data_IF_837969840847
#
_entry.id   IF_837969840847
#
_cell.length_a   1.000
_cell.length_b   1.000
_cell.length_c   1.000
_cell.angle_alpha   90.00
_cell.angle_beta   90.00
_cell.angle_gamma   90.00
#
_symmetry.space_group_name_H-M   'P 1'
#
loop_
_entity.id
_entity.type
_entity.pdbx_description
1 polymer ?
#
# COMPACT_ATOMS: atom_id res chain seq x y z
N UNK A 1 -23.68 6.90 -11.97
CA UNK A 1 -24.74 6.95 -11.09
C UNK A 1 -23.92 7.46 -10.31
N UNK A 2 -24.72 8.19 -9.36
CA UNK A 2 -24.17 9.24 -8.41
C UNK A 2 -24.66 8.97 -7.17
N UNK A 3 -23.61 8.13 -6.29
CA UNK A 3 -24.19 7.75 -5.07
C UNK A 3 -24.70 8.63 -4.15
N UNK A 4 -25.80 8.48 -3.18
CA UNK A 4 -27.09 8.99 -2.18
C UNK A 4 -25.63 9.34 -1.05
N UNK A 5 -25.77 10.84 -0.56
CA UNK A 5 -25.50 11.26 0.87
C UNK A 5 -25.43 9.86 2.00
N UNK A 6 -26.51 8.71 1.69
CA UNK A 6 -26.49 7.96 2.92
C UNK A 6 -25.95 6.38 2.37
N UNK A 7 -25.52 6.22 1.16
CA UNK A 7 -24.52 5.41 0.25
C UNK A 7 -23.70 6.01 1.15
N UNK A 8 -23.18 7.01 0.18
CA UNK A 8 -21.53 7.66 1.16
C UNK A 8 -21.46 7.54 2.38
N UNK A 9 -22.40 7.48 3.21
CA UNK A 9 -21.93 7.01 4.84
C UNK A 9 -21.34 5.63 5.12
N UNK A 10 -22.85 4.94 4.75
CA UNK A 10 -22.54 3.46 4.39
C UNK A 10 -20.73 3.34 4.12
N UNK A 11 -20.69 3.46 3.18
CA UNK A 11 -19.34 2.94 2.49
C UNK A 11 -17.80 3.58 3.23
N UNK A 12 -18.02 4.48 4.15
CA UNK A 12 -17.42 5.46 5.68
C UNK A 12 -17.14 4.28 6.48
N UNK A 13 -18.34 3.55 7.02
CA UNK A 13 -18.89 3.00 7.88
C UNK A 13 -18.02 1.45 7.61
N UNK A 14 -18.00 1.63 6.31
CA UNK A 14 -17.69 -0.25 5.84
C UNK A 14 -16.41 -0.04 5.48
N UNK A 15 -15.59 1.17 5.45
CA UNK A 15 -14.55 1.27 4.95
C UNK A 15 -13.72 0.40 5.51
N UNK A 16 -13.32 0.26 6.98
CA UNK A 16 -12.13 -0.27 7.50
C UNK A 16 -12.51 -1.98 7.44
N UNK A 17 -13.60 -2.36 7.08
CA UNK A 17 -13.24 -4.00 7.16
C UNK A 17 -13.23 -4.30 6.14
N UNK A 18 -13.57 -3.39 4.75
CA UNK A 18 -12.96 -3.68 3.47
C UNK A 18 -11.79 -3.93 3.63
N UNK A 19 -10.73 -2.63 3.75
CA UNK A 19 -9.41 -1.90 3.97
C UNK A 19 -8.61 -3.31 4.79
N UNK A 20 -9.49 -3.82 5.78
CA UNK A 20 -8.47 -5.02 6.41
C UNK A 20 -8.77 -6.34 5.46
N UNK A 21 -9.27 -6.74 5.08
CA UNK A 21 -9.88 -7.90 4.12
C UNK A 21 -8.82 -7.43 2.32
N UNK A 22 -8.29 -6.18 2.27
CA UNK A 22 -7.43 -5.36 1.28
C UNK A 22 -6.04 -5.88 1.69
N UNK A 23 -5.70 -5.34 2.62
CA UNK A 23 -4.13 -5.33 3.28
C UNK A 23 -4.38 -7.27 3.44
N UNK A 24 -4.97 -8.02 4.36
CA UNK A 24 -4.57 -9.12 4.52
C UNK A 24 -4.50 -10.02 3.44
N UNK A 25 -4.66 -9.38 1.89
CA UNK A 25 -4.52 -10.22 0.57
C UNK A 25 -3.09 -9.12 -0.05
N UNK A 26 -2.50 -8.63 0.34
CA UNK A 26 -1.45 -8.09 0.20
C UNK A 26 0.05 -8.50 -0.19
N UNK A 27 0.84 -8.67 -1.20
CA UNK A 27 1.64 -9.76 -1.45
C UNK A 27 3.24 -8.50 -1.46
N UNK A 28 4.13 -9.15 -1.36
CA UNK A 28 5.43 -8.00 -1.84
C UNK A 28 6.46 -9.21 -2.20
N UNK A 29 7.42 -8.70 -3.14
CA UNK A 29 8.48 -9.13 -3.24
C UNK A 29 9.33 -9.99 -1.95
N UNK A 30 9.75 -10.89 -1.75
CA UNK A 30 11.30 -11.28 -0.74
C UNK A 30 12.24 -10.91 -1.53
N UNK A 31 12.94 -10.50 -1.01
CA UNK A 31 14.81 -10.20 -1.70
C UNK A 31 15.65 -11.06 -2.27
N UNK A 32 14.77 -12.59 -2.28
CA UNK A 32 15.29 -13.52 -3.19
C UNK A 32 14.32 -13.70 -4.45
N UNK A 33 13.50 -12.67 -5.00
CA UNK A 33 12.66 -12.41 -6.16
C UNK A 33 11.11 -13.08 -6.20
N UNK A 34 11.13 -13.99 -5.01
CA UNK A 34 9.61 -14.65 -4.69
C UNK A 34 8.75 -13.69 -4.04
N UNK A 35 7.02 -13.86 -5.03
CA UNK A 35 6.33 -13.09 -4.42
C UNK A 35 5.59 -13.67 -3.23
N UNK A 36 5.57 -12.70 -1.97
CA UNK A 36 5.26 -13.92 -0.60
C UNK A 36 4.17 -12.98 0.13
N UNK A 37 3.26 -13.73 1.09
CA UNK A 37 1.95 -12.66 1.04
C UNK A 37 2.72 -12.34 2.94
N UNK A 38 2.43 -10.48 2.95
CA UNK A 38 2.22 -9.67 3.94
C UNK A 38 1.63 -10.09 5.04
N UNK A 39 2.46 -10.89 5.95
CA UNK A 39 1.96 -11.36 7.40
C UNK A 39 2.03 -10.43 8.58
N UNK A 40 3.09 -9.75 8.64
CA UNK A 40 3.80 -9.14 9.80
C UNK A 40 2.50 -7.77 10.12
N UNK A 41 2.22 -8.12 11.36
CA UNK A 41 0.53 -7.43 11.98
C UNK A 41 0.72 -6.30 12.02
N UNK A 42 1.82 -5.19 12.16
CA UNK A 42 2.32 -3.74 12.07
C UNK A 42 2.01 -3.72 10.37
N UNK A 43 2.36 -4.51 9.98
CA UNK A 43 2.50 -4.14 8.79
C UNK A 43 1.00 -4.12 7.69
N UNK A 44 0.20 -5.31 8.24
CA UNK A 44 -1.17 -5.08 7.70
C UNK A 44 -1.94 -4.09 8.43
N UNK A 45 -1.58 -3.84 9.39
CA UNK A 45 -2.39 -2.60 10.14
C UNK A 45 -1.66 -1.52 9.16
N UNK A 46 -0.95 -1.16 9.12
CA UNK A 46 -0.35 0.15 8.15
C UNK A 46 -1.03 0.43 6.87
N UNK A 47 -1.15 -0.68 6.06
CA UNK A 47 -2.15 -1.14 5.08
C UNK A 47 -3.74 -0.94 5.21
N UNK A 48 -4.06 -1.43 6.35
CA UNK A 48 -5.73 -1.20 6.71
C UNK A 48 -6.01 0.17 6.66
N UNK A 49 -5.02 0.91 7.74
CA UNK A 49 -5.27 2.44 7.89
C UNK A 49 -5.19 2.94 6.37
N UNK A 50 -4.21 2.76 5.64
CA UNK A 50 -3.56 3.32 4.25
C UNK A 50 -5.08 3.32 3.59
N UNK A 51 -5.46 1.84 3.16
CA UNK A 51 -6.43 1.42 2.32
C UNK A 51 -7.85 2.27 3.04
N UNK A 52 -8.02 2.39 4.45
CA UNK A 52 -9.07 2.74 4.71
C UNK A 52 -9.49 4.85 4.55
N UNK A 53 -8.14 5.23 4.44
CA UNK A 53 -8.47 7.01 3.43
C UNK A 53 -8.39 6.23 2.14
N UNK A 54 -7.97 5.35 1.09
CA UNK A 54 -8.55 5.09 0.06
C UNK A 54 -9.75 5.33 -0.42
N UNK A 55 -10.22 4.50 0.11
CA UNK A 55 -12.10 4.30 0.18
C UNK A 55 -12.50 5.39 0.60
N UNK A 56 -12.45 6.23 1.97
CA UNK A 56 -12.98 7.19 2.49
C UNK A 56 -13.01 8.28 1.36
N UNK A 57 -11.62 8.66 0.66
CA UNK A 57 -11.11 9.21 -0.46
C UNK A 57 -11.81 8.86 -1.95
N UNK A 58 -12.51 8.01 -2.12
CA UNK A 58 -13.24 8.01 -3.42
C UNK A 58 -12.40 6.74 -4.36
N UNK A 59 -11.28 5.74 -3.71
CA UNK A 59 -10.10 5.57 -4.44
C UNK A 59 -9.52 6.08 -5.06
N UNK A 60 -9.18 7.46 -4.91
CA UNK A 60 -7.88 8.34 -5.13
C UNK A 60 -6.62 7.59 -4.60
N UNK A 61 -5.55 7.81 -5.33
CA UNK A 61 -4.22 7.07 -4.64
C UNK A 61 -4.15 8.12 -3.65
N UNK A 62 -3.71 7.15 -2.04
CA UNK A 62 -3.00 7.87 -1.04
C UNK A 62 -1.79 7.55 -0.46
N UNK A 63 -0.76 8.20 -0.39
CA UNK A 63 0.44 8.14 0.25
C UNK A 63 0.38 8.55 2.10
N UNK A 64 0.85 8.03 2.71
CA UNK A 64 1.11 7.95 4.37
C UNK A 64 2.57 7.85 4.82
N UNK A 65 2.76 8.63 5.65
CA UNK A 65 4.17 8.17 6.51
C UNK A 65 3.83 7.20 7.26
N UNK A 66 4.67 6.21 7.56
CA UNK A 66 4.27 5.37 8.42
C UNK A 66 5.89 4.90 9.29
N UNK A 67 5.99 4.61 10.40
CA UNK A 67 7.04 4.21 11.49
C UNK A 67 7.91 3.16 10.91
N UNK A 68 9.39 3.22 10.92
CA UNK A 68 10.38 2.49 11.05
C UNK A 68 10.26 1.01 11.19
N UNK A 69 9.03 0.51 12.14
CA UNK A 69 8.82 -0.44 13.15
C UNK A 69 7.52 -0.77 12.21
N UNK A 70 6.65 -0.35 11.70
CA UNK A 70 5.77 -0.43 10.59
C UNK A 70 6.46 -1.23 9.30
N UNK A 71 7.38 -0.35 9.04
CA UNK A 71 7.67 -0.54 7.59
C UNK A 71 8.64 -2.06 7.67
N UNK A 72 9.54 -2.43 8.89
CA UNK A 72 9.61 -3.53 8.94
C UNK A 72 9.04 -5.24 9.03
N UNK A 73 8.02 -4.67 8.82
CA UNK A 73 7.10 -5.64 8.42
C UNK A 73 6.25 -6.05 6.87
N UNK A 74 7.52 -4.88 5.90
CA UNK A 74 7.45 -5.38 4.60
C UNK A 74 8.37 -6.14 4.29
N UNK A 75 8.53 -7.06 3.60
CA UNK A 75 9.51 -8.37 2.94
C UNK A 75 10.35 -7.11 1.63
N UNK A 76 10.05 -6.14 1.21
CA UNK A 76 11.21 -5.35 0.49
C UNK A 76 11.69 -4.29 1.45
N UNK A 77 11.22 -4.25 2.53
CA UNK A 77 11.89 -3.02 3.07
C UNK A 77 13.41 -3.34 3.75
N UNK A 78 14.08 -2.08 3.60
CA UNK A 78 15.67 -2.49 3.98
C UNK A 78 15.72 -1.73 5.15
N UNK A 79 16.69 -1.91 6.09
CA UNK A 79 17.26 -1.34 7.57
C UNK A 79 18.02 -0.71 6.95
N UNK A 80 18.84 -0.08 5.91
CA UNK A 80 19.94 0.58 5.05
C UNK A 80 19.30 2.49 4.96
N UNK A 81 18.03 2.44 5.94
CA UNK A 81 17.67 3.65 6.13
C UNK A 81 18.38 4.79 6.88
N UNK A 82 19.13 5.72 6.42
CA UNK A 82 20.05 6.60 7.05
C UNK A 82 19.66 6.90 8.39
N UNK A 83 19.83 7.43 9.69
CA UNK A 83 19.53 8.30 10.62
C UNK A 83 18.51 9.32 10.99
N UNK A 84 17.59 9.29 10.54
CA UNK A 84 16.58 10.67 10.51
C UNK A 84 15.86 10.34 9.11
N UNK A 85 16.10 9.00 8.27
CA UNK A 85 15.36 9.28 7.38
C UNK A 85 13.76 8.34 7.28
N UNK A 86 13.38 8.55 6.41
CA UNK A 86 11.62 8.35 6.46
C UNK A 86 10.85 7.68 5.56
N UNK A 87 10.02 6.76 6.00
CA UNK A 87 9.30 5.71 4.77
C UNK A 87 7.59 6.06 4.64
N UNK A 88 7.80 6.15 3.38
CA UNK A 88 5.89 6.25 2.97
C UNK A 88 5.36 5.25 2.33
N UNK A 89 4.02 5.36 3.04
CA UNK A 89 3.58 3.89 2.49
C UNK A 89 2.37 4.33 1.18
N UNK A 90 2.57 4.39 -0.05
CA UNK A 90 1.22 4.97 -0.94
C UNK A 90 0.28 3.31 -1.74
N UNK A 91 -0.69 3.50 -1.43
CA UNK A 91 -1.78 2.83 -1.83
C UNK A 91 -2.88 3.38 -3.00
N UNK A 92 -3.23 2.26 -3.72
CA UNK A 92 -4.06 2.77 -4.83
C UNK A 92 -4.84 1.25 -5.14
N UNK A 93 -5.67 1.39 -6.16
CA UNK A 93 -6.23 0.02 -7.20
C UNK A 93 -5.59 0.14 -8.61
N UNK A 94 -5.44 -1.01 -8.45
CA UNK A 94 -4.69 -1.52 -10.06
C UNK A 94 -5.97 -1.28 -10.99
N UNK A 95 -5.86 -1.97 -12.30
CA UNK A 95 -6.75 -1.65 -13.89
C UNK A 95 -8.25 -3.07 -13.51
N UNK A 96 -7.80 -3.66 -12.31
CA UNK A 96 -8.52 -5.04 -12.14
C UNK A 96 -9.07 -4.49 -11.16
N UNK A 97 -9.10 -3.53 -10.47
CA UNK A 97 -9.50 -3.20 -9.34
C UNK A 97 -9.17 -3.70 -7.86
N UNK A 98 -7.71 -4.18 -8.09
CA UNK A 98 -7.36 -4.98 -6.67
C UNK A 98 -6.06 -3.90 -6.40
N UNK A 99 -5.91 -3.96 -4.96
CA UNK A 99 -5.37 -3.36 -4.12
C UNK A 99 -4.27 -3.30 -4.03
N UNK A 100 -3.48 -2.09 -4.65
CA UNK A 100 -1.89 -2.53 -5.10
C UNK A 100 -1.09 -1.13 -3.51
N UNK A 101 0.13 -1.29 -3.60
CA UNK A 101 0.70 -0.46 -2.41
C UNK A 101 2.11 0.14 -3.08
N UNK A 102 2.96 1.03 -2.43
CA UNK A 102 4.23 0.52 -2.88
C UNK A 102 4.77 1.42 -1.52
N UNK A 103 6.45 1.38 -1.17
CA UNK A 103 7.05 2.05 -0.29
C UNK A 103 8.06 1.93 -0.73
N UNK A 104 8.69 3.40 -0.06
CA UNK A 104 9.70 4.35 -0.25
C UNK A 104 9.93 4.66 0.55
N UNK A 105 11.98 4.44 1.15
CA UNK A 105 12.21 5.45 2.08
C UNK A 105 13.27 6.19 1.44
N UNK A 106 13.70 7.47 2.20
CA UNK A 106 14.57 8.41 1.61
C UNK A 106 15.04 9.11 3.15
N UNK A 107 16.13 9.63 2.76
CA UNK A 107 17.05 10.20 3.88
C UNK A 107 17.62 11.96 3.29
N UNK A 108 17.35 12.66 4.68
CA UNK A 108 18.16 13.98 3.82
C UNK A 108 18.75 14.45 5.30
N UNK A 109 19.55 15.87 5.58
CA UNK A 109 19.69 16.48 6.04
C UNK A 109 18.73 17.45 6.46
N UNK A 110 17.39 17.54 5.48
CA UNK A 110 16.57 18.38 5.50
C UNK A 110 15.24 17.45 5.88
N UNK A 111 14.43 17.45 7.03
CA UNK A 111 13.69 16.55 6.85
C UNK A 111 12.17 16.63 5.91
N UNK A 112 11.79 17.88 5.89
CA UNK A 112 11.14 18.47 4.76
C UNK A 112 10.84 17.57 3.61
N UNK A 113 12.44 17.58 2.47
CA UNK A 113 13.03 17.09 1.44
C UNK A 113 12.95 15.39 1.55
N UNK A 114 13.42 15.21 2.77
CA UNK A 114 13.02 13.48 2.79
C UNK A 114 11.72 13.32 2.57
N UNK A 115 11.00 14.17 3.22
CA UNK A 115 9.18 13.37 3.34
C UNK A 115 8.79 13.67 1.96
N UNK A 116 8.66 14.79 1.05
CA UNK A 116 8.56 14.74 -0.01
C UNK A 116 9.21 14.19 -1.17
N UNK A 117 10.28 13.88 -1.49
CA UNK A 117 11.41 12.96 -2.15
C UNK A 117 10.59 11.55 -1.80
N UNK A 118 10.47 11.11 -0.66
CA UNK A 118 10.00 9.59 0.00
C UNK A 118 8.30 9.35 -0.58
N UNK A 119 7.51 10.31 -0.33
CA UNK A 119 6.10 10.61 -0.75
C UNK A 119 6.08 10.43 -2.35
N UNK A 120 6.65 11.62 -2.83
CA UNK A 120 6.52 11.49 -4.88
C UNK A 120 6.82 10.30 -5.58
N UNK A 121 8.30 9.73 -4.42
CA UNK A 121 8.64 8.46 -5.36
C UNK A 121 7.88 7.12 -4.70
N UNK A 122 7.00 7.22 -3.83
CA UNK A 122 6.27 6.09 -3.06
C UNK A 122 4.75 6.38 -4.26
N UNK A 123 4.35 7.30 -4.68
CA UNK A 123 3.03 7.77 -5.75
C UNK A 123 3.88 7.13 -6.85
N UNK A 124 4.91 7.36 -7.14
CA UNK A 124 5.36 7.33 -8.85
C UNK A 124 5.50 5.90 -8.92
N UNK A 125 6.11 5.32 -8.14
CA UNK A 125 6.63 3.77 -7.89
C UNK A 125 5.00 2.99 -7.84
N UNK A 126 3.87 3.33 -7.22
CA UNK A 126 2.09 3.38 -7.06
C UNK A 126 1.78 3.03 -8.39
N UNK A 127 1.78 4.62 -9.39
CA UNK A 127 1.61 4.31 -10.59
C UNK A 127 1.74 3.73 -11.51
N UNK A 128 3.54 3.10 -11.68
CA UNK A 128 3.70 2.16 -12.23
C UNK A 128 2.93 1.08 -12.17
N UNK A 129 2.74 0.59 -10.66
CA UNK A 129 2.04 -0.85 -10.44
C UNK A 129 1.03 -0.75 -10.90
N UNK A 130 0.11 0.25 -10.78
CA UNK A 130 -1.36 0.20 -11.00
C UNK A 130 -1.59 -0.21 -12.53
N UNK A 131 -0.68 0.89 -13.26
CA UNK A 131 -0.80 0.75 -14.70
C UNK A 131 -0.70 -0.73 -15.71
N UNK A 132 0.01 -1.52 -14.67
CA UNK A 132 0.26 -2.91 -15.17
C UNK A 132 -1.10 -4.06 -14.42
N UNK A 133 -1.41 -4.55 -14.56
CA UNK A 133 -2.60 -5.62 -14.82
C UNK A 133 -1.60 -6.82 -13.83
N UNK A 134 -2.23 -7.00 -12.19
CA UNK A 134 -1.63 -7.18 -11.20
C UNK A 134 -1.63 -8.71 -11.44
N UNK A 135 -0.65 -9.37 -10.62
CA UNK A 135 -0.83 -11.00 -11.18
C UNK A 135 -1.81 -11.35 -10.69
N UNK A 136 -2.76 -12.14 -11.65
CA UNK A 136 -3.85 -13.34 -11.78
C UNK A 136 -3.43 -14.36 -10.34
N UNK A 137 -4.30 -14.10 -9.83
CA UNK A 137 -4.48 -14.42 -8.32
C UNK A 137 -5.84 -15.63 -9.12
N UNK A 138 -5.77 -16.57 -9.70
CA UNK A 138 -6.35 -17.70 -10.23
C UNK A 138 -5.89 -19.06 -9.50
N UNK A 139 -6.71 -20.27 -9.13
CA UNK A 139 -5.77 -21.17 -9.23
C UNK A 139 -4.92 -21.96 -9.96
N UNK A 140 -3.86 -22.37 -10.18
CA UNK A 140 -2.87 -22.55 -10.97
C UNK A 140 -3.69 -23.58 -12.09
N UNK A 141 -4.25 -23.43 -12.63
CA UNK A 141 -5.06 -24.28 -13.96
C UNK A 141 -3.88 -24.61 -14.61
N UNK A 142 -3.44 -26.10 -14.35
CA UNK A 142 -2.76 -27.02 -15.68
C UNK A 142 -1.36 -27.19 -14.73
N UNK A 143 -1.64 -28.29 -13.82
CA UNK A 143 -1.13 -29.78 -14.63
C UNK A 143 -1.58 -30.80 -14.71
N UNK A 144 -2.44 -31.63 -15.55
CA UNK A 144 -2.80 -32.85 -15.62
C UNK A 144 -1.66 -33.51 -16.57
#
# INVERSE_FOLDING_TARGET
MTANRAQRRKMKAEAKPAAALMAARCYDFHAGGGLVRITAPQAVAALTRAFTLLLRFGGKRVAVPIAATEARGFPRWRDDVAPGGVTWLAVGMDRDGRASYALQSASSPLSALAHDAARERALGNLAHICATAGFPMGEARGCV
#
